data_IF_331665220094
#
_entry.id   IF_331665220094
#
_cell.length_a   1.000
_cell.length_b   1.000
_cell.length_c   1.000
_cell.angle_alpha   90.00
_cell.angle_beta   90.00
_cell.angle_gamma   90.00
#
_symmetry.space_group_name_H-M   'P 1'
#
loop_
_entity.id
_entity.type
_entity.pdbx_description
1 polymer ?
#
# COMPACT_ATOMS: atom_id res chain seq x y z
N UNK A 1 16.34 -8.64 46.14
CA UNK A 1 15.04 -9.63 45.63
C UNK A 1 15.00 -8.99 44.31
N UNK A 2 15.35 -9.28 43.27
CA UNK A 2 14.47 -9.08 41.91
C UNK A 2 13.12 -9.00 41.42
N UNK A 3 13.11 -8.11 41.36
CA UNK A 3 11.35 -7.65 41.30
C UNK A 3 11.14 -8.05 40.08
N UNK A 4 10.39 -9.26 39.88
CA UNK A 4 9.90 -9.83 38.85
C UNK A 4 8.80 -9.57 38.25
N UNK A 5 8.62 -8.03 37.80
CA UNK A 5 7.03 -7.74 37.09
C UNK A 5 7.08 -8.45 35.93
N UNK A 6 5.64 -8.94 36.18
CA UNK A 6 5.00 -9.64 35.57
C UNK A 6 4.86 -9.69 34.14
N UNK A 7 5.50 -10.58 33.20
CA UNK A 7 5.60 -10.51 31.72
C UNK A 7 4.28 -10.97 31.10
N UNK A 8 3.11 -10.74 32.09
CA UNK A 8 1.79 -10.53 31.40
C UNK A 8 1.30 -8.86 30.58
N UNK A 9 1.81 -8.27 31.66
CA UNK A 9 1.43 -6.97 31.33
C UNK A 9 2.40 -6.23 29.76
N UNK A 10 3.17 -6.29 30.04
CA UNK A 10 4.24 -6.37 28.58
C UNK A 10 3.36 -6.97 27.48
N UNK A 11 2.77 -8.02 27.50
CA UNK A 11 2.42 -8.83 26.24
C UNK A 11 1.03 -8.17 25.35
N UNK A 12 0.56 -7.63 26.84
CA UNK A 12 -1.24 -7.13 26.31
C UNK A 12 -1.05 -5.53 25.90
N UNK A 13 -0.16 -4.91 26.35
CA UNK A 13 0.48 -3.62 25.85
C UNK A 13 1.11 -3.73 24.83
N UNK A 14 1.94 -4.62 24.13
CA UNK A 14 2.57 -5.16 22.54
C UNK A 14 1.41 -5.04 21.62
N UNK A 15 0.50 -5.83 22.39
CA UNK A 15 -0.48 -6.59 21.67
C UNK A 15 -1.33 -5.38 21.03
N UNK A 16 -2.26 -4.57 21.85
CA UNK A 16 -3.04 -3.32 21.99
C UNK A 16 -1.69 -2.74 21.02
N UNK A 17 -0.87 -1.69 20.49
CA UNK A 17 -0.26 -1.30 20.35
C UNK A 17 -0.11 -1.65 19.09
N UNK A 18 0.16 -2.64 18.46
CA UNK A 18 0.02 -3.40 17.10
C UNK A 18 -1.10 -3.54 16.49
N UNK A 19 -2.49 -3.64 16.99
CA UNK A 19 -3.65 -3.37 16.67
C UNK A 19 -4.01 -2.11 16.50
N UNK A 20 -4.13 -1.39 17.40
CA UNK A 20 -4.11 0.05 17.11
C UNK A 20 -3.31 0.56 15.97
N UNK A 21 -2.26 0.04 16.04
CA UNK A 21 -1.69 0.25 14.27
C UNK A 21 -2.00 0.16 13.30
N UNK A 22 -2.69 -1.50 13.44
CA UNK A 22 -3.45 -2.00 12.47
C UNK A 22 -4.70 -1.31 12.02
N UNK A 23 -5.38 -0.97 12.94
CA UNK A 23 -6.61 -0.16 12.44
C UNK A 23 -6.57 1.35 11.98
N UNK A 24 -5.47 1.91 12.51
CA UNK A 24 -5.17 3.16 11.90
C UNK A 24 -4.94 2.90 10.53
N UNK A 25 -4.17 2.31 10.32
CA UNK A 25 -3.63 1.12 8.72
C UNK A 25 -5.19 1.41 7.64
N UNK A 26 -5.73 0.77 8.09
CA UNK A 26 -6.76 0.17 7.23
C UNK A 26 -8.09 1.33 7.47
N UNK A 27 -8.25 2.15 8.28
CA UNK A 27 -8.51 3.70 8.39
C UNK A 27 -8.12 4.42 7.20
N UNK A 28 -6.86 4.53 7.03
CA UNK A 28 -5.82 5.28 5.95
C UNK A 28 -5.93 4.59 4.84
N UNK A 29 -5.86 3.56 4.64
CA UNK A 29 -6.50 3.19 2.84
C UNK A 29 -7.57 2.78 2.52
N UNK A 30 -8.65 2.78 3.48
CA UNK A 30 -10.02 2.75 3.25
C UNK A 30 -10.39 4.61 2.49
N UNK A 31 -9.65 5.16 3.45
CA UNK A 31 -10.15 7.10 3.17
C UNK A 31 -9.86 7.00 1.84
N UNK A 32 -8.08 6.22 1.22
CA UNK A 32 -7.43 6.73 0.36
C UNK A 32 -8.35 6.15 -0.76
N UNK A 33 -8.38 4.78 -0.93
CA UNK A 33 -9.11 4.21 -1.46
C UNK A 33 -10.65 4.95 -2.19
N UNK A 34 -11.30 5.30 -1.03
CA UNK A 34 -12.55 6.50 -0.81
C UNK A 34 -12.02 7.36 -2.09
N UNK A 35 -11.03 8.11 -1.98
CA UNK A 35 -10.57 9.35 -2.64
C UNK A 35 -10.62 8.82 -4.05
N UNK A 36 -9.78 7.84 -3.96
CA UNK A 36 -9.15 7.48 -5.24
C UNK A 36 -11.00 7.05 -6.67
N UNK A 37 -11.58 6.25 -5.58
CA UNK A 37 -12.79 5.74 -6.33
C UNK A 37 -14.04 7.49 -6.63
N UNK A 38 -13.95 8.21 -5.70
CA UNK A 38 -14.63 9.62 -5.75
C UNK A 38 -13.82 10.20 -6.90
N UNK A 39 -12.55 10.43 -7.08
CA UNK A 39 -11.80 10.81 -8.53
C UNK A 39 -12.41 10.35 -9.61
N UNK A 40 -11.81 9.28 -9.70
CA UNK A 40 -12.83 8.53 -10.94
C UNK A 40 -13.77 8.44 -11.57
N UNK A 41 -14.65 8.56 -10.12
CA UNK A 41 -16.41 8.88 -10.83
C UNK A 41 -16.45 9.93 -11.49
N UNK A 42 -15.88 11.31 -10.50
CA UNK A 42 -15.79 12.99 -11.25
C UNK A 42 -15.10 12.83 -12.27
N UNK A 43 -13.85 12.44 -12.75
CA UNK A 43 -13.48 12.15 -13.76
C UNK A 43 -14.14 12.23 -15.23
N UNK A 44 -14.81 10.63 -14.91
CA UNK A 44 -15.79 10.13 -16.06
C UNK A 44 -16.72 10.92 -16.03
N UNK A 45 -17.74 11.22 -15.11
CA UNK A 45 -18.94 12.19 -15.24
C UNK A 45 -18.45 13.78 -15.92
N UNK A 46 -17.61 14.21 -15.63
CA UNK A 46 -16.95 15.45 -16.04
C UNK A 46 -16.80 15.40 -17.15
N UNK A 47 -15.55 14.47 -17.87
CA UNK A 47 -14.42 14.71 -18.76
C UNK A 47 -15.48 13.90 -19.76
N UNK A 48 -16.81 13.22 -19.65
CA UNK A 48 -16.92 12.94 -21.26
C UNK A 48 -18.30 13.55 -21.76
N UNK A 49 -18.65 14.52 -20.90
CA UNK A 49 -20.22 15.18 -21.52
C UNK A 49 -21.49 14.55 -22.02
N UNK A 50 -21.48 13.27 -21.93
CA UNK A 50 -22.90 12.68 -21.54
C UNK A 50 -23.59 12.63 -21.01
N UNK A 51 -25.05 11.91 -20.59
CA UNK A 51 -26.29 11.86 -20.08
C UNK A 51 -25.65 10.82 -18.75
N UNK A 52 -25.34 11.83 -17.19
CA UNK A 52 -25.11 11.39 -16.00
C UNK A 52 -25.78 9.91 -16.12
N UNK A 53 -26.89 10.01 -16.30
CA UNK A 53 -27.61 8.64 -15.99
C UNK A 53 -27.01 7.59 -16.54
N UNK A 54 -27.01 7.65 -17.56
CA UNK A 54 -26.23 6.36 -18.25
C UNK A 54 -25.06 6.47 -17.93
N UNK A 55 -23.96 6.93 -17.33
CA UNK A 55 -22.97 7.12 -17.67
C UNK A 55 -22.25 6.60 -15.80
N UNK A 56 -23.59 6.85 -15.05
CA UNK A 56 -23.25 6.44 -13.60
C UNK A 56 -23.24 5.03 -13.16
N UNK A 57 -23.82 4.37 -13.78
CA UNK A 57 -23.67 3.19 -13.08
C UNK A 57 -22.49 2.55 -13.71
N UNK A 58 -21.46 2.89 -14.76
CA UNK A 58 -20.37 2.52 -15.34
C UNK A 58 -19.67 2.87 -14.33
N UNK A 59 -18.95 4.13 -14.07
CA UNK A 59 -18.27 5.52 -13.08
C UNK A 59 -18.04 4.77 -11.80
N UNK A 60 -19.41 4.14 -11.64
CA UNK A 60 -19.24 3.49 -10.42
C UNK A 60 -18.72 2.13 -10.34
N UNK A 61 -19.04 1.38 -10.73
CA UNK A 61 -17.98 0.26 -11.35
C UNK A 61 -16.45 0.30 -11.49
N UNK A 62 -16.15 1.16 -12.12
CA UNK A 62 -14.79 1.47 -12.40
C UNK A 62 -14.09 1.84 -11.61
N UNK A 63 -14.78 2.79 -10.73
CA UNK A 63 -14.29 3.38 -9.80
C UNK A 63 -14.18 2.67 -8.48
N UNK A 64 -14.98 1.90 -8.39
CA UNK A 64 -14.67 0.68 -7.19
C UNK A 64 -13.62 -0.25 -7.56
N UNK A 65 -13.62 -0.92 -9.12
CA UNK A 65 -12.68 -1.64 -9.65
C UNK A 65 -11.72 -0.99 -9.34
N UNK A 66 -11.16 0.10 -10.25
CA UNK A 66 -9.81 0.67 -10.05
C UNK A 66 -9.24 0.95 -9.05
N UNK A 67 -9.92 1.79 -7.98
CA UNK A 67 -9.05 1.55 -6.23
C UNK A 67 -9.02 0.76 -5.82
N UNK A 68 -10.09 -0.50 -5.90
CA UNK A 68 -9.73 -1.67 -5.54
C UNK A 68 -8.33 -2.88 -6.05
N UNK A 69 -8.56 -2.52 -7.58
CA UNK A 69 -7.37 -3.34 -8.07
C UNK A 69 -6.05 -2.50 -7.74
N UNK A 70 -6.08 -0.87 -7.89
CA UNK A 70 -4.75 -0.75 -7.49
C UNK A 70 -4.23 -0.73 -6.33
N UNK A 71 -5.15 -1.03 -5.27
CA UNK A 71 -4.50 -0.91 -3.76
C UNK A 71 -4.07 -2.43 -3.93
N UNK A 72 -4.98 -3.54 -4.40
CA UNK A 72 -3.90 -4.75 -4.50
C UNK A 72 -2.98 -4.68 -5.59
N UNK A 73 -2.22 -4.08 -6.18
CA UNK A 73 -1.26 -4.05 -7.02
C UNK A 73 0.04 -3.22 -5.99
N UNK A 74 -0.44 -2.37 -5.18
CA UNK A 74 0.23 -1.70 -4.19
C UNK A 74 0.78 -2.56 -3.23
N UNK A 75 0.05 -3.51 -2.62
CA UNK A 75 0.24 -4.60 -1.62
C UNK A 75 1.25 -5.32 -2.19
N UNK A 76 1.03 -5.98 -3.54
CA UNK A 76 1.65 -6.86 -4.03
C UNK A 76 3.23 -6.21 -4.51
N UNK A 77 3.45 -5.10 -4.99
CA UNK A 77 4.23 -4.13 -4.54
C UNK A 77 5.69 -3.96 -3.30
N UNK A 78 4.75 -3.85 -2.08
CA UNK A 78 5.22 -3.35 -1.55
C UNK A 78 5.88 -4.89 -0.94
N UNK A 79 4.77 -6.34 -1.11
CA UNK A 79 5.55 -7.42 -1.06
C UNK A 79 6.82 -7.82 -1.68
N UNK A 80 6.62 -7.35 -2.99
CA UNK A 80 8.05 -7.70 -3.94
C UNK A 80 8.97 -6.79 -3.31
N UNK A 81 8.74 -5.54 -3.04
CA UNK A 81 9.94 -4.75 -2.53
C UNK A 81 10.80 -5.47 -1.39
N UNK A 82 9.91 -6.04 -0.28
CA UNK A 82 10.27 -7.13 0.96
C UNK A 82 11.13 -8.50 0.59
N UNK A 83 10.57 -8.61 -0.73
CA UNK A 83 11.40 -10.02 -1.08
C UNK A 83 13.08 -9.33 -1.94
N UNK A 84 13.31 -8.29 -1.93
CA UNK A 84 14.34 -7.70 -2.75
C UNK A 84 14.43 -7.45 -4.21
N UNK A 85 13.44 -7.14 -4.58
CA UNK A 85 12.97 -7.23 -5.94
C UNK A 85 13.47 -5.51 -7.03
N UNK A 86 13.16 -4.65 -5.66
CA UNK A 86 13.71 -3.19 -5.74
C UNK A 86 15.57 -2.85 -4.97
N UNK A 87 15.73 -3.96 -4.38
CA UNK A 87 17.10 -3.25 -3.57
C UNK A 87 17.99 -3.16 -4.12
N UNK A 88 18.44 -3.62 -5.51
CA UNK A 88 19.21 -3.60 -6.58
C UNK A 88 19.28 -2.15 -7.22
N UNK A 89 18.15 -1.78 -7.27
CA UNK A 89 17.72 -0.56 -7.83
C UNK A 89 17.88 0.94 -7.20
N UNK A 90 17.14 0.35 -5.53
CA UNK A 90 17.28 1.63 -4.78
C UNK A 90 19.08 1.47 -4.64
N UNK A 91 20.11 0.43 -4.52
CA UNK A 91 21.12 0.89 -4.18
C UNK A 91 21.77 1.27 -4.90
N UNK A 92 21.63 0.59 -6.56
CA UNK A 92 22.36 1.81 -8.06
C UNK A 92 21.60 2.87 -7.78
N UNK A 93 20.85 3.72 -7.43
CA UNK A 93 20.67 4.70 -7.66
C UNK A 93 21.41 5.77 -6.04
N UNK A 94 21.30 4.93 -5.04
CA UNK A 94 21.99 5.86 -3.97
C UNK A 94 23.70 6.06 -4.57
N UNK A 95 24.14 4.77 -4.77
CA UNK A 95 25.46 4.30 -5.11
C UNK A 95 25.85 5.46 -6.57
N UNK A 96 25.02 6.05 -7.63
CA UNK A 96 24.51 7.14 -8.55
C UNK A 96 25.11 8.72 -7.73
N UNK A 97 24.06 8.96 -6.91
CA UNK A 97 23.44 10.05 -6.25
C UNK A 97 25.13 10.17 -5.44
N UNK A 98 25.71 9.29 -4.75
CA UNK A 98 26.88 9.29 -3.80
C UNK A 98 27.82 9.91 -4.23
N UNK A 99 27.91 9.17 -6.09
CA UNK A 99 29.36 8.85 -6.34
C UNK A 99 29.18 10.75 -7.20
N UNK A 100 28.02 11.26 -7.91
CA UNK A 100 27.64 12.57 -7.95
C UNK A 100 27.88 13.58 -7.34
N UNK A 101 27.51 13.43 -5.91
CA UNK A 101 27.44 14.58 -5.08
C UNK A 101 28.97 14.69 -3.57
N UNK A 102 29.76 13.41 -3.46
CA UNK A 102 30.46 13.11 -2.59
C UNK A 102 31.85 13.00 -3.59
N UNK A 103 32.62 13.48 -3.06
CA UNK A 103 34.03 13.08 -3.72
C UNK A 103 34.53 11.98 -3.18
N UNK A 104 34.40 11.43 -1.92
CA UNK A 104 34.75 10.14 -1.16
C UNK A 104 33.50 9.66 -0.61
N UNK A 105 33.50 8.61 -1.28
CA UNK A 105 31.97 7.89 -1.04
C UNK A 105 32.14 6.69 0.25
N UNK A 106 33.72 6.79 0.77
CA UNK A 106 33.93 6.17 1.85
C UNK A 106 33.52 7.08 3.33
N UNK A 107 33.47 7.45 3.26
CA UNK A 107 33.10 8.86 4.13
C UNK A 107 31.39 8.73 4.32
N UNK A 108 30.77 8.26 3.54
CA UNK A 108 28.80 7.91 3.51
C UNK A 108 28.62 6.58 4.24
N UNK A 109 27.52 6.54 5.08
CA UNK A 109 27.33 5.57 5.64
C UNK A 109 26.28 4.74 4.36
N UNK A 110 27.03 4.50 3.24
CA UNK A 110 26.75 3.76 2.25
C UNK A 110 27.73 2.03 2.54
N UNK A 111 27.50 1.07 2.59
CA UNK A 111 28.46 -0.08 3.01
C UNK A 111 28.94 -0.35 1.29
N UNK A 112 30.14 -0.73 1.35
CA UNK A 112 30.90 -0.68 0.05
C UNK A 112 30.38 -2.33 -0.81
N UNK A 113 29.65 -2.95 -0.02
CA UNK A 113 28.98 -4.65 -1.24
C UNK A 113 27.83 -4.32 -0.78
N UNK A 114 27.20 -4.61 -2.12
CA UNK A 114 25.93 -5.48 -1.98
C UNK A 114 25.38 -5.89 -1.33
N UNK A 115 26.16 -7.60 -1.18
CA UNK A 115 25.77 -8.28 0.27
C UNK A 115 25.09 -7.45 1.79
N UNK A 116 25.96 -6.74 2.15
CA UNK A 116 26.31 -6.10 3.57
C UNK A 116 24.40 -4.97 3.66
N UNK A 117 24.75 -4.52 2.23
CA UNK A 117 23.28 -3.91 1.86
C UNK A 117 21.72 -5.02 2.46
N UNK A 118 22.12 -5.74 1.67
CA UNK A 118 21.29 -7.13 1.66
C UNK A 118 21.09 -7.47 3.36
N UNK A 119 22.04 -7.63 4.05
CA UNK A 119 22.17 -7.96 5.12
C UNK A 119 21.52 -6.61 5.89
N UNK A 120 22.09 -5.61 5.86
CA UNK A 120 21.67 -4.62 7.04
C UNK A 120 19.91 -4.60 6.38
N UNK A 121 19.29 -4.86 5.22
CA UNK A 121 17.81 -4.66 4.84
C UNK A 121 17.03 -5.56 5.57
N UNK A 122 17.63 -7.15 5.64
CA UNK A 122 16.75 -8.52 6.42
C UNK A 122 17.01 -7.41 7.46
N UNK A 123 18.09 -6.97 8.16
CA UNK A 123 17.60 -6.94 10.05
C UNK A 123 16.42 -5.75 10.36
N UNK A 124 16.11 -5.03 9.73
CA UNK A 124 14.99 -4.15 9.65
C UNK A 124 13.53 -4.89 9.61
N UNK A 125 12.86 -4.28 10.74
CA UNK A 125 11.34 -4.97 10.57
C UNK A 125 10.35 -5.10 9.55
N UNK A 126 9.91 -5.71 9.13
CA UNK A 126 9.29 -5.66 7.61
C UNK A 126 7.84 -4.79 8.24
N UNK A 127 7.31 -3.93 7.78
CA UNK A 127 5.94 -2.86 7.88
C UNK A 127 4.90 -3.77 7.20
N UNK A 128 4.30 -4.53 8.35
CA UNK A 128 2.89 -5.04 7.56
C UNK A 128 1.97 -4.61 7.50
N UNK A 129 1.86 -4.54 6.45
CA UNK A 129 0.97 -3.61 5.07
C UNK A 129 -0.23 -4.96 4.86
N UNK A 130 -0.31 -5.88 5.20
CA UNK A 130 -1.72 -6.67 5.38
C UNK A 130 -2.90 -6.01 5.17
N UNK A 131 -3.49 -5.11 6.20
CA UNK A 131 -4.47 -4.18 5.55
C UNK A 131 -4.55 -3.69 4.46
N UNK A 132 -3.66 -3.63 4.09
CA UNK A 132 -3.94 -3.12 2.27
C UNK A 132 -5.21 -4.02 1.72
N UNK A 133 -4.19 -5.00 1.62
CA UNK A 133 -5.06 -6.39 0.94
C UNK A 133 -6.69 -6.48 1.10
N UNK A 134 -6.79 -6.73 2.57
CA UNK A 134 -7.93 -6.63 2.66
C UNK A 134 -9.17 -5.49 2.28
N UNK A 135 -8.59 -4.72 2.67
CA UNK A 135 -8.89 -3.32 1.97
C UNK A 135 -9.73 -2.88 0.68
N UNK A 136 -8.21 -3.77 -0.20
CA UNK A 136 -8.46 -3.60 -1.75
C UNK A 136 -9.42 -4.38 -2.24
N UNK A 137 -9.23 -5.99 -1.45
CA UNK A 137 -10.53 -7.07 -2.03
C UNK A 137 -11.83 -6.87 -1.21
N UNK A 138 -11.85 -6.14 -0.24
CA UNK A 138 -13.52 -5.88 -0.11
C UNK A 138 -13.92 -4.76 -1.31
N UNK A 139 -13.17 -3.33 -1.60
CA UNK A 139 -13.37 -2.41 -3.00
C UNK A 139 -13.85 -3.34 -3.76
N UNK A 140 -12.76 -4.20 -4.58
CA UNK A 140 -12.97 -5.00 -5.61
C UNK A 140 -13.78 -6.06 -5.50
N UNK A 141 -14.47 -6.38 -4.10
CA UNK A 141 -15.93 -7.56 -4.11
C UNK A 141 -16.84 -6.44 -4.46
N UNK A 142 -16.54 -5.00 -3.96
CA UNK A 142 -18.09 -4.56 -4.31
C UNK A 142 -18.22 -3.85 -5.69
N UNK A 143 -17.08 -3.94 -6.48
CA UNK A 143 -17.15 -3.73 -7.96
C UNK A 143 -17.67 -4.46 -8.74
N UNK A 144 -17.31 -5.55 -8.07
CA UNK A 144 -17.90 -6.99 -9.17
C UNK A 144 -19.60 -7.22 -8.65
N UNK A 145 -19.45 -6.83 -7.38
CA UNK A 145 -21.04 -6.76 -6.89
C UNK A 145 -22.00 -5.88 -8.35
N UNK A 146 -21.67 -4.88 -7.77
CA UNK A 146 -22.01 -3.44 -9.10
C UNK A 146 -22.00 -3.82 -10.56
N UNK A 147 -21.46 -4.65 -11.10
CA UNK A 147 -21.24 -5.04 -12.34
C UNK A 147 -22.75 -5.74 -12.68
N UNK A 148 -23.21 -6.80 -11.84
CA UNK A 148 -24.38 -7.56 -11.63
C UNK A 148 -25.59 -6.69 -12.56
N UNK A 149 -25.87 -5.74 -11.31
CA UNK A 149 -26.63 -4.60 -12.07
C UNK A 149 -26.61 -3.32 -13.49
N UNK A 150 -25.24 -3.27 -13.81
CA UNK A 150 -24.77 -3.11 -15.06
C UNK A 150 -24.97 -4.18 -16.21
N UNK A 151 -24.80 -5.17 -16.11
CA UNK A 151 -25.22 -5.96 -17.41
C UNK A 151 -26.65 -6.08 -17.36
N UNK A 152 -27.09 -6.38 -16.02
CA UNK A 152 -28.87 -6.44 -15.79
C UNK A 152 -29.70 -5.22 -17.01
N UNK A 153 -29.04 -3.84 -16.40
CA UNK A 153 -29.61 -2.60 -16.61
C UNK A 153 -29.66 -2.14 -18.08
N UNK A 154 -28.36 -2.80 -19.18
CA UNK A 154 -28.05 -2.75 -19.97
C UNK A 154 -28.88 -2.81 -21.27
N UNK A 155 -30.18 -2.85 -21.80
CA UNK A 155 -30.93 -3.33 -22.44
C UNK A 155 -29.90 -3.59 -24.01
#
# INVERSE_FOLDING_TARGET
MRNRIPKIETNDEERRTKLVSYFVGLGISFVAASLICVAVICIQLYGNGEDPSKILYRALVDGFSISGILLVMFFFLVRLSDYGAFDILVYGVKLAFYNTFYKNIRDTKLPASYADYKELKRQKPKLSVSYMWHVGLLFLIIGIILLIPYYRLRP
#
